data_IF_371521296790
#
_entry.id   IF_371521296790
#
_cell.length_a   1.000
_cell.length_b   1.000
_cell.length_c   1.000
_cell.angle_alpha   90.00
_cell.angle_beta   90.00
_cell.angle_gamma   90.00
#
_symmetry.space_group_name_H-M   'P 1'
#
loop_
_entity.id
_entity.type
_entity.pdbx_description
1 polymer ?
#
# COMPACT_ATOMS: atom_id res chain seq x y z
N UNK A 1 19.00 25.72 43.63
CA UNK A 1 19.27 24.31 44.03
C UNK A 1 20.07 24.05 43.00
N UNK A 2 19.03 23.40 42.11
CA UNK A 2 19.31 22.15 40.91
C UNK A 2 20.75 22.51 39.79
N UNK A 3 20.94 23.91 39.97
CA UNK A 3 22.07 23.95 38.73
C UNK A 3 23.65 24.08 39.49
N UNK A 4 23.25 23.82 41.08
CA UNK A 4 24.58 23.40 42.14
C UNK A 4 24.47 22.35 42.10
N UNK A 5 23.59 21.04 41.49
CA UNK A 5 24.23 20.09 41.42
C UNK A 5 24.09 19.16 40.17
N UNK A 6 24.50 20.50 39.01
CA UNK A 6 24.68 20.46 37.64
C UNK A 6 23.26 19.82 36.77
N UNK A 7 22.87 19.88 37.60
CA UNK A 7 21.05 19.13 36.75
C UNK A 7 20.52 20.74 36.22
N UNK A 8 20.70 20.84 35.02
CA UNK A 8 19.58 22.22 34.23
C UNK A 8 18.51 21.39 33.45
N UNK A 9 17.81 21.53 34.14
CA UNK A 9 15.90 20.97 33.68
C UNK A 9 15.64 21.38 32.36
N UNK A 10 16.01 22.77 31.96
CA UNK A 10 15.43 23.59 30.56
C UNK A 10 16.32 24.00 29.73
N UNK A 11 16.38 23.93 28.54
CA UNK A 11 17.39 24.40 27.59
C UNK A 11 16.47 25.53 26.69
N UNK A 12 17.43 26.56 26.30
CA UNK A 12 16.96 27.82 25.68
C UNK A 12 17.59 27.45 24.28
N UNK A 13 16.95 27.36 23.57
CA UNK A 13 17.23 27.57 21.62
C UNK A 13 16.26 28.39 21.11
N UNK A 14 17.09 28.92 19.81
CA UNK A 14 16.21 29.46 19.00
C UNK A 14 15.21 28.90 18.48
N UNK A 15 13.61 29.08 18.33
CA UNK A 15 12.58 28.54 17.76
C UNK A 15 12.39 29.55 16.61
N UNK A 16 12.83 28.48 15.37
CA UNK A 16 12.51 29.10 13.86
C UNK A 16 10.83 29.41 13.92
N UNK A 17 10.22 30.22 13.51
CA UNK A 17 9.14 30.37 13.32
C UNK A 17 8.28 30.49 11.74
N UNK A 18 9.21 31.09 11.00
CA UNK A 18 9.00 30.54 9.41
C UNK A 18 10.35 30.34 8.66
N UNK A 19 10.39 29.76 8.07
CA UNK A 19 11.76 29.74 6.94
C UNK A 19 11.09 30.34 5.24
N UNK A 20 12.26 31.06 4.35
CA UNK A 20 11.48 31.66 3.34
C UNK A 20 12.97 31.02 2.59
N UNK A 21 12.37 30.25 1.60
CA UNK A 21 13.38 30.06 0.33
C UNK A 21 12.80 30.36 -0.98
N UNK A 22 13.36 30.56 -1.60
CA UNK A 22 12.95 30.83 -3.28
C UNK A 22 11.61 31.56 -3.49
N UNK A 23 11.42 32.41 -2.98
CA UNK A 23 10.07 33.13 -2.74
C UNK A 23 8.57 32.71 -2.69
N UNK A 24 8.71 31.35 -1.18
CA UNK A 24 8.34 30.55 -0.81
C UNK A 24 8.57 30.67 0.95
N UNK A 25 7.28 31.15 1.69
CA UNK A 25 7.18 30.88 3.08
C UNK A 25 6.80 29.60 3.67
N UNK A 26 7.49 28.42 4.20
CA UNK A 26 7.39 27.56 4.88
C UNK A 26 7.76 27.59 6.33
N UNK A 27 6.62 26.62 6.70
CA UNK A 27 6.46 26.71 8.09
C UNK A 27 7.73 25.43 8.42
N UNK A 28 8.46 25.84 9.98
CA UNK A 28 9.62 25.02 10.26
C UNK A 28 9.38 23.48 10.16
N UNK A 29 7.87 22.92 10.64
CA UNK A 29 7.63 21.37 10.48
C UNK A 29 7.95 20.78 9.17
N UNK A 30 7.93 21.68 7.94
CA UNK A 30 8.73 21.23 6.53
C UNK A 30 9.94 20.81 6.70
N UNK A 31 10.62 21.68 7.33
CA UNK A 31 12.26 21.00 8.00
C UNK A 31 12.40 19.67 8.49
N UNK A 32 10.92 19.08 8.76
CA UNK A 32 11.15 18.10 9.93
C UNK A 32 11.05 16.70 9.20
N UNK A 33 10.42 16.43 8.02
CA UNK A 33 10.15 15.32 7.43
C UNK A 33 11.25 14.35 6.98
N UNK A 34 10.95 13.35 6.85
CA UNK A 34 11.34 12.40 7.34
C UNK A 34 11.08 11.31 5.78
N UNK A 35 12.25 10.67 5.26
CA UNK A 35 12.32 9.69 3.77
C UNK A 35 11.00 9.38 3.72
N UNK A 36 11.06 8.40 5.18
CA UNK A 36 9.78 7.48 4.89
C UNK A 36 8.28 8.38 4.83
N UNK A 37 8.04 9.23 5.29
CA UNK A 37 6.71 9.76 4.95
C UNK A 37 6.76 9.98 3.73
N UNK A 38 7.47 10.54 2.73
CA UNK A 38 7.64 10.89 1.47
C UNK A 38 7.76 9.49 1.13
N UNK A 39 7.91 8.50 0.96
CA UNK A 39 7.49 7.03 0.24
C UNK A 39 6.25 6.64 0.25
N UNK A 40 5.55 7.03 1.58
CA UNK A 40 4.35 6.65 1.86
C UNK A 40 3.49 7.34 1.43
N UNK A 41 3.66 8.63 1.55
CA UNK A 41 2.57 9.60 0.31
C UNK A 41 2.88 9.26 -0.90
N UNK A 42 3.97 9.15 -1.76
CA UNK A 42 4.28 8.61 -2.91
C UNK A 42 3.01 7.21 -3.15
N UNK A 43 3.61 6.64 -2.27
CA UNK A 43 3.14 5.41 -2.80
C UNK A 43 1.65 4.82 -2.71
N UNK A 44 0.65 6.14 -1.11
CA UNK A 44 -0.17 6.49 -1.77
C UNK A 44 -1.32 6.77 -2.60
N UNK A 45 -0.09 8.50 -3.09
CA UNK A 45 -0.56 8.66 -4.81
C UNK A 45 -1.06 7.90 -5.88
N UNK A 46 0.27 6.50 -5.77
CA UNK A 46 0.49 5.96 -7.17
C UNK A 46 -0.46 4.65 -6.93
N UNK A 47 -0.93 4.27 -5.64
CA UNK A 47 -2.19 3.20 -5.21
C UNK A 47 -3.61 3.95 -6.02
N UNK A 48 -3.62 5.40 -5.29
CA UNK A 48 -4.98 6.34 -5.61
C UNK A 48 -5.47 6.48 -7.54
N UNK A 49 -3.83 6.53 -7.91
CA UNK A 49 -3.89 6.51 -9.49
C UNK A 49 -4.40 4.77 -10.13
N UNK A 50 -3.58 3.94 -9.75
CA UNK A 50 -3.76 2.87 -9.91
C UNK A 50 -5.11 2.41 -9.73
N UNK A 51 -5.91 2.77 -8.98
CA UNK A 51 -7.42 2.17 -8.25
C UNK A 51 -8.54 3.69 -9.58
N UNK A 52 -7.92 4.25 -9.45
CA UNK A 52 -8.96 5.67 -10.81
C UNK A 52 -9.12 4.68 -11.83
N UNK A 53 -7.69 4.59 -12.48
CA UNK A 53 -7.82 3.60 -13.62
C UNK A 53 -8.25 2.07 -13.87
N UNK A 54 -8.48 1.62 -12.99
CA UNK A 54 -9.01 0.28 -12.83
C UNK A 54 -10.69 0.16 -12.61
N UNK A 55 -10.88 1.48 -12.05
CA UNK A 55 -12.17 2.10 -11.95
C UNK A 55 -13.06 2.38 -13.73
N UNK A 56 -12.16 2.89 -14.03
CA UNK A 56 -12.68 3.81 -15.51
C UNK A 56 -11.84 2.61 -16.83
N UNK A 57 -11.16 1.46 -16.27
CA UNK A 57 -11.02 0.33 -17.01
C UNK A 57 -10.05 1.09 -17.97
N UNK A 58 -9.00 1.95 -17.63
CA UNK A 58 -8.07 2.90 -18.45
C UNK A 58 -7.00 2.08 -18.63
N UNK A 59 -6.38 1.42 -19.66
CA UNK A 59 -4.97 1.10 -19.16
C UNK A 59 -3.74 1.53 -18.85
N UNK A 60 -3.32 1.64 -17.53
CA UNK A 60 -1.97 2.57 -16.88
C UNK A 60 -1.03 1.30 -16.47
N UNK A 61 0.57 1.73 -16.44
CA UNK A 61 1.28 0.47 -16.44
C UNK A 61 1.52 -0.15 -14.78
N UNK A 62 1.07 0.46 -14.01
CA UNK A 62 1.00 0.12 -12.56
C UNK A 62 -0.59 -0.29 -12.85
N UNK A 63 -1.52 -0.06 -13.47
CA UNK A 63 -2.93 -0.77 -13.42
C UNK A 63 -3.05 -2.37 -13.99
N UNK A 64 -2.35 -2.51 -15.33
CA UNK A 64 -2.26 -3.22 -16.36
C UNK A 64 -1.85 -5.11 -15.20
N UNK A 65 -1.10 -5.15 -14.33
CA UNK A 65 -1.48 -6.38 -14.39
C UNK A 65 -2.25 -7.03 -13.26
N UNK A 66 -2.86 -5.62 -12.36
CA UNK A 66 -3.85 -5.72 -11.98
C UNK A 66 -5.42 -5.99 -12.73
N UNK A 67 -5.71 -5.36 -13.84
CA UNK A 67 -6.89 -5.79 -14.50
C UNK A 67 -6.68 -7.37 -15.48
N UNK A 68 -5.29 -8.09 -15.66
CA UNK A 68 -5.33 -9.44 -15.80
C UNK A 68 -5.51 -10.19 -14.83
N UNK A 69 -5.14 -10.15 -13.95
CA UNK A 69 -5.18 -11.12 -12.51
C UNK A 69 -6.85 -10.88 -12.06
N UNK A 70 -7.58 -10.02 -12.16
CA UNK A 70 -8.83 -10.04 -12.16
C UNK A 70 -9.57 -10.36 -13.20
N UNK A 71 -9.38 -10.09 -14.51
CA UNK A 71 -10.13 -11.22 -15.63
C UNK A 71 -10.23 -12.12 -15.85
N UNK A 72 -8.89 -13.04 -15.17
CA UNK A 72 -8.23 -13.90 -14.85
C UNK A 72 -9.41 -15.06 -13.83
N UNK A 73 -9.20 -14.43 -12.58
CA UNK A 73 -10.05 -14.74 -11.43
C UNK A 73 -11.95 -14.85 -12.15
N UNK A 74 -12.13 -13.66 -12.73
CA UNK A 74 -13.51 -13.40 -12.99
C UNK A 74 -13.64 -14.98 -13.67
N UNK A 75 -13.00 -15.37 -14.72
CA UNK A 75 -13.20 -16.51 -15.67
C UNK A 75 -12.75 -18.07 -15.02
N UNK A 76 -12.05 -17.78 -14.26
CA UNK A 76 -11.92 -19.05 -13.36
C UNK A 76 -12.96 -18.94 -12.35
N UNK A 77 -13.82 -18.13 -11.77
CA UNK A 77 -14.88 -18.49 -11.11
C UNK A 77 -16.23 -18.77 -11.97
N UNK A 78 -16.18 -18.93 -13.02
CA UNK A 78 -16.89 -19.44 -14.43
C UNK A 78 -17.04 -20.62 -14.41
N UNK A 79 -15.55 -21.46 -14.34
CA UNK A 79 -15.23 -22.42 -14.94
C UNK A 79 -15.14 -23.10 -13.50
N UNK A 80 -15.28 -22.84 -12.34
CA UNK A 80 -15.33 -23.18 -10.77
C UNK A 80 -16.86 -23.71 -10.89
N UNK A 81 -18.03 -22.62 -11.44
CA UNK A 81 -19.45 -22.94 -11.21
C UNK A 81 -19.70 -23.95 -12.51
N UNK A 82 -19.18 -24.13 -13.15
CA UNK A 82 -19.48 -24.89 -14.52
C UNK A 82 -18.48 -25.83 -14.47
N UNK A 83 -18.65 -26.87 -14.97
CA UNK A 83 -18.17 -28.33 -15.00
C UNK A 83 -16.81 -28.16 -16.28
N UNK A 84 -17.05 -27.51 -16.71
CA UNK A 84 -15.57 -27.22 -18.19
C UNK A 84 -14.64 -26.77 -17.04
N UNK A 85 -13.29 -27.17 -18.27
CA UNK A 85 -12.29 -26.91 -17.50
C UNK A 85 -11.12 -26.65 -18.43
N UNK A 86 -10.41 -25.71 -18.09
CA UNK A 86 -8.91 -24.93 -18.85
C UNK A 86 -7.53 -25.57 -18.18
N UNK A 87 -6.74 -25.74 -18.90
CA UNK A 87 -5.48 -26.01 -18.32
C UNK A 87 -5.13 -25.15 -16.82
N UNK A 88 -5.08 -24.05 -16.97
CA UNK A 88 -4.71 -23.06 -16.03
C UNK A 88 -5.36 -22.99 -15.31
N UNK A 89 -6.99 -23.46 -15.08
CA UNK A 89 -8.18 -23.76 -13.91
C UNK A 89 -7.99 -25.14 -13.23
N UNK A 90 -7.56 -25.92 -14.32
CA UNK A 90 -7.42 -27.74 -13.27
C UNK A 90 -6.65 -27.80 -11.78
N UNK A 91 -5.11 -26.90 -12.36
CA UNK A 91 -4.03 -26.30 -10.90
C UNK A 91 -5.23 -26.23 -10.06
N UNK A 92 -5.42 -25.25 -9.85
CA UNK A 92 -6.38 -24.30 -9.07
C UNK A 92 -7.56 -25.23 -8.18
N UNK A 93 -8.32 -25.75 -9.37
CA UNK A 93 -9.52 -26.69 -8.97
C UNK A 93 -8.97 -28.22 -7.95
N UNK A 94 -8.06 -28.46 -8.29
CA UNK A 94 -7.01 -29.39 -7.39
C UNK A 94 -6.70 -29.00 -6.06
N UNK A 95 -6.08 -27.22 -6.11
CA UNK A 95 -5.48 -27.09 -4.80
C UNK A 95 -6.75 -27.12 -4.23
N UNK A 96 -7.91 -26.41 -4.61
CA UNK A 96 -9.09 -26.93 -3.81
C UNK A 96 -9.97 -27.90 -3.29
N UNK A 97 -9.82 -29.20 -4.24
CA UNK A 97 -10.03 -29.98 -3.64
C UNK A 97 -9.39 -30.88 -2.81
N UNK A 98 -8.05 -30.75 -2.77
CA UNK A 98 -7.12 -31.49 -1.73
C UNK A 98 -7.67 -30.50 -0.32
N UNK A 99 -7.63 -29.09 -0.26
CA UNK A 99 -8.07 -28.42 0.54
C UNK A 99 -9.37 -28.70 1.15
N UNK A 100 -10.48 -29.32 0.83
CA UNK A 100 -11.83 -29.87 1.52
C UNK A 100 -11.89 -31.59 1.35
N UNK A 101 -10.82 -32.32 1.08
CA UNK A 101 -10.71 -33.54 1.70
C UNK A 101 -10.02 -33.63 3.13
N UNK A 102 -8.71 -32.15 3.35
CA UNK A 102 -8.01 -32.24 4.60
C UNK A 102 -8.71 -31.50 5.63
N UNK A 103 -10.11 -30.81 5.27
CA UNK A 103 -10.47 -30.58 6.18
C UNK A 103 -11.98 -31.27 6.46
N UNK A 104 -11.67 -32.71 5.83
CA UNK A 104 -13.07 -33.59 6.32
C UNK A 104 -12.04 -34.86 7.39
N UNK A 105 -10.70 -34.92 6.96
CA UNK A 105 -9.66 -35.15 8.05
C UNK A 105 -9.51 -35.07 9.39
N UNK A 106 -9.54 -33.82 9.58
CA UNK A 106 -9.84 -33.18 10.86
C UNK A 106 -10.72 -32.62 11.69
N UNK A 107 -12.32 -33.53 11.50
CA UNK A 107 -13.57 -33.63 12.27
C UNK A 107 -13.75 -35.01 12.30
#
# INVERSE_FOLDING_TARGET
LLAKLGIRPFSYGLVVESVYDNGSVFSPEVLNLTEDQLVEKFADGVSLVTSLSLGISYPLLAAAPHMFINAYKNVLAIALATEYSFPQAESVKEFLRDRDEQNWDRA
#
